data_IF_990410195478
#
_entry.id   IF_990410195478
#
_cell.length_a   1.000
_cell.length_b   1.000
_cell.length_c   1.000
_cell.angle_alpha   90.00
_cell.angle_beta   90.00
_cell.angle_gamma   90.00
#
_symmetry.space_group_name_H-M   'P 1'
#
loop_
_entity.id
_entity.type
_entity.pdbx_description
1 polymer ?
#
# COMPACT_ATOMS: atom_id res chain seq x y z
N UNK A 1 17.11 -12.21 4.51
CA UNK A 1 15.82 -12.82 3.52
C UNK A 1 14.78 -12.13 5.31
N UNK A 2 14.21 -11.14 4.69
CA UNK A 2 13.17 -10.50 5.87
C UNK A 2 11.79 -11.04 4.99
N UNK A 3 10.68 -11.51 5.73
CA UNK A 3 9.64 -12.16 5.13
C UNK A 3 8.60 -10.95 5.27
N UNK A 4 7.46 -11.06 5.03
CA UNK A 4 6.30 -9.98 5.03
C UNK A 4 5.60 -9.96 6.36
N UNK A 5 5.69 -11.29 7.33
CA UNK A 5 5.68 -10.96 8.45
C UNK A 5 6.32 -10.51 9.45
N UNK A 6 7.71 -10.63 9.35
CA UNK A 6 8.67 -9.71 10.01
C UNK A 6 8.32 -8.55 9.80
N UNK A 7 8.03 -7.76 8.49
CA UNK A 7 7.68 -6.54 8.40
C UNK A 7 6.60 -5.81 9.16
N UNK A 8 5.48 -6.98 9.12
CA UNK A 8 4.31 -6.73 10.19
C UNK A 8 4.89 -6.31 11.62
N UNK A 9 5.55 -7.48 11.77
CA UNK A 9 5.60 -7.53 13.46
C UNK A 9 6.79 -5.84 13.94
N UNK A 10 7.58 -5.84 13.04
CA UNK A 10 8.39 -4.32 13.01
C UNK A 10 7.26 -2.95 13.22
N UNK A 11 6.42 -3.19 11.83
CA UNK A 11 5.66 -2.12 12.36
C UNK A 11 4.53 -2.18 13.30
N UNK A 12 4.37 -2.88 13.95
CA UNK A 12 3.30 -3.28 14.91
C UNK A 12 4.10 -2.64 16.22
N UNK A 13 5.50 -3.03 16.57
CA UNK A 13 6.19 -2.55 17.47
C UNK A 13 6.22 -0.56 17.28
N UNK A 14 6.75 -0.39 16.01
CA UNK A 14 6.77 1.19 16.00
C UNK A 14 5.13 1.72 15.80
N UNK A 15 4.39 0.85 16.02
CA UNK A 15 3.15 1.71 16.29
C UNK A 15 2.87 1.47 17.77
N UNK A 16 3.86 0.51 18.31
CA UNK A 16 2.99 0.58 19.85
C UNK A 16 1.84 -0.63 20.02
N UNK A 17 1.34 -1.06 18.79
CA UNK A 17 0.45 -1.61 18.78
C UNK A 17 0.43 -3.13 19.13
N UNK A 18 -0.22 -3.99 20.06
CA UNK A 18 -0.55 -5.29 20.59
C UNK A 18 -0.89 -6.55 19.52
N UNK A 19 -0.32 -7.74 19.52
CA UNK A 19 -1.08 -8.55 18.77
C UNK A 19 -2.43 -9.18 19.12
N UNK A 20 -3.13 -8.93 19.90
CA UNK A 20 -4.31 -8.79 20.40
C UNK A 20 -5.13 -7.97 19.94
N UNK A 21 -4.79 -6.47 19.38
CA UNK A 21 -5.18 -5.07 19.36
C UNK A 21 -5.05 -5.44 17.51
N UNK A 22 -4.20 -5.84 16.81
CA UNK A 22 -4.18 -6.18 15.75
C UNK A 22 -4.93 -7.12 15.18
N UNK A 23 -5.16 -8.35 16.13
CA UNK A 23 -5.89 -9.51 16.02
C UNK A 23 -7.77 -8.77 15.41
N UNK A 24 -7.73 -8.03 16.83
CA UNK A 24 -9.29 -7.58 16.67
C UNK A 24 -9.87 -6.40 15.62
N UNK A 25 -8.57 -5.61 15.25
CA UNK A 25 -8.84 -4.77 14.12
C UNK A 25 -8.84 -5.22 12.94
N UNK A 26 -7.86 -6.43 12.42
CA UNK A 26 -7.84 -7.23 11.05
C UNK A 26 -9.02 -8.05 11.14
N UNK A 27 -9.97 -8.86 12.48
CA UNK A 27 -10.12 -9.95 12.04
C UNK A 27 -9.73 -11.10 12.03
N UNK A 28 -8.28 -11.03 12.07
CA UNK A 28 -7.29 -12.12 11.79
C UNK A 28 -7.44 -12.82 12.83
N UNK A 29 -7.04 -14.36 12.67
CA UNK A 29 -7.02 -14.75 14.75
C UNK A 29 -5.57 -14.78 14.93
N UNK A 30 -5.77 -14.62 16.61
CA UNK A 30 -4.04 -14.27 16.90
C UNK A 30 -3.09 -15.72 17.15
N UNK A 31 -3.98 -17.11 16.75
CA UNK A 31 -3.32 -18.15 16.50
C UNK A 31 -2.31 -18.18 15.47
N UNK A 32 -3.39 -17.91 13.78
CA UNK A 32 -2.95 -17.05 12.54
C UNK A 32 -1.53 -16.31 12.85
N UNK A 33 -1.64 -15.10 13.46
CA UNK A 33 -0.46 -14.33 13.46
C UNK A 33 0.40 -14.72 14.69
N UNK A 34 0.65 -15.46 15.66
CA UNK A 34 1.28 -16.20 15.84
C UNK A 34 1.70 -17.43 14.86
N UNK A 35 1.38 -18.11 14.56
CA UNK A 35 1.95 -18.85 13.29
C UNK A 35 2.81 -18.41 12.28
N UNK A 36 2.53 -17.35 12.14
CA UNK A 36 3.21 -16.68 10.92
C UNK A 36 4.72 -16.32 11.55
N UNK A 37 5.03 -15.74 13.43
CA UNK A 37 6.07 -15.56 13.86
C UNK A 37 6.89 -17.19 13.72
N UNK A 38 6.13 -18.14 14.52
CA UNK A 38 6.66 -19.47 14.75
C UNK A 38 7.37 -20.45 13.53
N UNK A 39 6.01 -20.27 12.67
CA UNK A 39 6.37 -21.02 11.20
C UNK A 39 6.92 -20.15 10.17
N UNK A 40 7.58 -18.75 10.60
CA UNK A 40 8.25 -18.81 9.21
C UNK A 40 6.57 -17.89 8.37
N UNK A 41 6.10 -18.37 8.34
CA UNK A 41 4.60 -18.09 7.09
C UNK A 41 4.90 -16.55 6.96
N UNK A 42 3.83 -16.21 5.70
CA UNK A 42 3.26 -15.17 5.43
C UNK A 42 1.68 -15.55 5.49
N UNK A 43 1.05 -13.64 5.57
CA UNK A 43 -0.09 -14.24 5.35
C UNK A 43 -0.71 -14.53 4.22
N UNK A 44 -1.81 -14.97 4.05
CA UNK A 44 -2.38 -15.08 2.71
C UNK A 44 -3.08 -14.12 1.98
N UNK A 45 -3.00 -13.54 0.53
CA UNK A 45 -2.98 -12.52 0.20
C UNK A 45 -4.15 -11.63 -0.10
N UNK A 46 -5.25 -12.21 0.54
CA UNK A 46 -6.64 -11.94 0.61
C UNK A 46 -6.61 -10.73 2.03
N UNK A 47 -5.58 -11.12 2.87
CA UNK A 47 -5.10 -10.49 3.90
C UNK A 47 -4.57 -9.64 4.09
N UNK A 48 -3.72 -9.07 2.70
CA UNK A 48 -2.52 -7.70 2.98
C UNK A 48 -3.61 -6.59 2.90
N UNK A 49 -4.53 -6.65 2.47
CA UNK A 49 -5.43 -5.09 2.14
C UNK A 49 -5.79 -4.42 3.73
N UNK A 50 -6.32 -5.45 4.56
CA UNK A 50 -6.69 -5.23 5.85
C UNK A 50 -5.55 -4.56 6.65
N UNK A 51 -4.26 -5.45 6.23
CA UNK A 51 -3.18 -5.64 7.52
C UNK A 51 -2.51 -4.32 7.00
N UNK A 52 -2.75 -3.83 5.59
CA UNK A 52 -2.35 -2.14 5.29
C UNK A 52 -2.96 -1.29 5.64
N UNK A 53 -4.22 -1.78 5.89
CA UNK A 53 -5.54 -0.50 6.60
C UNK A 53 -5.51 -0.28 7.97
N UNK A 54 -4.83 -1.53 8.46
CA UNK A 54 -4.42 -1.15 10.26
C UNK A 54 -3.68 -0.87 10.62
N UNK A 55 -2.68 -0.80 9.58
CA UNK A 55 -1.18 -0.68 9.61
C UNK A 55 -0.86 0.50 9.38
N UNK A 56 -2.17 1.58 8.75
CA UNK A 56 -1.79 2.50 7.83
C UNK A 56 -0.75 2.56 6.75
N UNK A 57 -0.51 1.53 6.32
CA UNK A 57 0.62 1.55 5.18
C UNK A 57 0.21 0.92 3.70
N UNK A 58 0.79 1.61 2.93
CA UNK A 58 0.51 0.90 1.73
C UNK A 58 1.37 -0.55 1.33
N UNK A 59 0.20 -1.64 0.71
CA UNK A 59 0.92 -2.76 0.28
C UNK A 59 2.24 -2.64 -0.50
N UNK A 60 2.49 -1.58 -1.07
CA UNK A 60 4.02 -1.19 -1.47
C UNK A 60 5.07 -1.16 -0.58
N UNK A 61 4.58 -0.49 0.60
CA UNK A 61 5.46 -0.06 1.65
C UNK A 61 5.38 -1.45 2.70
N UNK A 62 4.34 -2.41 3.03
CA UNK A 62 4.33 -3.54 3.49
C UNK A 62 5.44 -4.78 2.71
N UNK A 63 5.34 -4.88 1.42
CA UNK A 63 5.67 -5.98 0.26
C UNK A 63 6.78 -5.90 -0.43
N UNK A 64 7.38 -4.44 0.19
CA UNK A 64 8.58 -4.14 -0.69
C UNK A 64 9.43 -4.39 0.44
N UNK A 65 9.34 -4.02 2.14
CA UNK A 65 10.41 -4.85 2.71
C UNK A 65 10.64 -5.97 3.50
N UNK A 66 10.41 -6.83 3.02
CA UNK A 66 10.74 -8.13 2.78
C UNK A 66 11.82 -8.02 1.03
N UNK A 67 13.05 -8.16 1.72
CA UNK A 67 14.16 -8.27 0.87
C UNK A 67 14.13 -8.62 -0.33
N UNK A 68 14.04 -8.03 -1.21
CA UNK A 68 13.58 -8.27 -2.68
C UNK A 68 15.13 -8.68 -3.30
N UNK A 69 15.41 -9.86 -2.94
CA UNK A 69 16.77 -9.96 -3.94
C UNK A 69 16.86 -9.44 -5.68
N UNK A 70 15.65 -8.99 -6.10
CA UNK A 70 15.80 -8.61 -7.78
C UNK A 70 15.83 -6.95 -8.28
N UNK A 71 16.66 -6.89 -9.10
CA UNK A 71 16.39 -5.28 -9.70
C UNK A 71 14.90 -5.19 -10.26
N UNK A 72 13.99 -5.79 -9.70
CA UNK A 72 12.72 -5.18 -10.26
C UNK A 72 12.28 -4.62 -9.72
N UNK A 73 12.59 -3.73 -8.54
CA UNK A 73 12.05 -2.77 -8.10
C UNK A 73 12.21 -1.87 -9.09
N UNK A 74 11.23 -1.83 -10.22
CA UNK A 74 11.11 -0.43 -10.91
C UNK A 74 11.19 0.84 -9.66
N UNK A 75 12.08 2.04 -9.96
CA UNK A 75 12.15 2.86 -9.13
C UNK A 75 10.38 3.72 -8.81
N UNK A 76 10.35 4.47 -7.94
CA UNK A 76 8.88 4.33 -7.41
C UNK A 76 7.96 5.22 -8.18
N UNK A 77 7.81 4.65 -9.32
CA UNK A 77 7.12 5.65 -10.40
C UNK A 77 5.43 5.52 -10.63
N UNK A 78 4.95 5.21 -9.59
CA UNK A 78 3.74 5.15 -9.87
C UNK A 78 2.81 5.95 -8.44
N UNK A 79 2.22 6.42 -8.05
CA UNK A 79 1.29 7.11 -7.13
C UNK A 79 -0.03 6.08 -7.05
N UNK A 80 -0.15 6.23 -6.15
CA UNK A 80 -1.21 5.68 -5.30
C UNK A 80 -2.14 6.38 -4.75
N UNK A 81 -3.20 6.90 -5.54
CA UNK A 81 -4.17 8.26 -4.96
C UNK A 81 -5.49 7.42 -4.78
N UNK A 82 -6.64 8.19 -3.56
CA UNK A 82 -7.51 7.58 -3.27
C UNK A 82 -8.70 8.39 -4.03
N UNK A 83 -9.73 7.71 -4.77
CA UNK A 83 -10.88 8.18 -5.88
C UNK A 83 -11.77 9.65 -4.93
N UNK A 84 -11.44 9.51 -3.63
CA UNK A 84 -12.28 10.84 -3.11
C UNK A 84 -11.77 12.06 -2.73
N UNK A 85 -10.48 11.87 -3.42
CA UNK A 85 -9.80 13.58 -3.19
C UNK A 85 -9.54 14.32 -4.48
N UNK A 86 -9.66 15.46 -4.37
CA UNK A 86 -9.64 16.35 -5.70
C UNK A 86 -8.88 16.25 -7.05
N UNK A 87 -7.52 15.17 -6.69
CA UNK A 87 -6.59 14.54 -7.30
C UNK A 87 -7.02 13.42 -8.03
N UNK A 88 -7.71 12.48 -6.91
CA UNK A 88 -8.55 11.53 -7.68
C UNK A 88 -9.68 11.55 -8.46
N UNK A 89 -10.65 12.52 -8.22
CA UNK A 89 -11.51 13.15 -9.22
C UNK A 89 -11.29 13.75 -10.75
N UNK A 90 -10.00 14.42 -10.30
CA UNK A 90 -8.94 14.98 -11.67
C UNK A 90 -8.20 13.86 -12.48
N UNK A 91 -8.24 12.94 -11.66
CA UNK A 91 -7.37 11.56 -12.66
C UNK A 91 -8.73 10.88 -13.33
N UNK A 92 -9.35 10.62 -12.92
CA UNK A 92 -10.88 10.02 -13.06
C UNK A 92 -11.38 10.45 -14.07
N UNK A 93 -11.78 12.31 -14.18
CA UNK A 93 -12.24 12.92 -15.19
C UNK A 93 -10.81 13.16 -16.40
N UNK A 94 -10.55 13.06 -16.07
CA UNK A 94 -9.50 13.33 -17.14
C UNK A 94 -9.08 11.97 -17.81
N UNK A 95 -9.54 10.71 -17.48
CA UNK A 95 -9.33 9.65 -18.08
C UNK A 95 -10.67 9.13 -19.18
N UNK A 96 -11.37 10.02 -18.44
CA UNK A 96 -12.98 10.36 -19.60
C UNK A 96 -12.75 11.40 -21.03
N UNK A 97 -11.72 12.20 -20.75
CA UNK A 97 -11.79 13.22 -22.15
C UNK A 97 -11.44 12.26 -22.92
N UNK A 98 -11.92 12.78 -24.17
CA UNK A 98 -11.01 12.77 -25.74
C UNK A 98 -9.46 12.92 -25.49
N UNK A 99 -8.52 12.51 -26.30
CA UNK A 99 -6.87 12.51 -26.27
C UNK A 99 -6.69 13.91 -27.19
N UNK A 100 -7.75 14.58 -27.65
CA UNK A 100 -7.63 16.40 -27.98
C UNK A 100 -8.09 17.18 -26.78
N UNK A 101 -9.09 17.03 -26.03
CA UNK A 101 -9.43 17.59 -24.57
C UNK A 101 -8.45 17.43 -23.39
N UNK A 102 -7.54 16.27 -23.42
CA UNK A 102 -6.62 15.96 -22.64
C UNK A 102 -5.24 16.49 -23.01
N UNK A 103 -4.74 16.50 -24.02
CA UNK A 103 -3.77 17.24 -24.81
C UNK A 103 -3.93 19.15 -24.46
N UNK A 104 -5.24 19.34 -24.53
CA UNK A 104 -5.34 20.91 -23.99
C UNK A 104 -5.60 21.27 -22.39
N UNK A 105 -6.04 19.80 -22.01
CA UNK A 105 -5.93 20.72 -20.38
C UNK A 105 -4.21 20.07 -19.97
N UNK A 106 -3.55 19.43 -20.60
CA UNK A 106 -2.09 19.60 -20.57
C UNK A 106 -1.47 21.03 -20.83
N UNK A 107 -2.22 21.47 -21.77
CA UNK A 107 -1.28 22.94 -22.25
C UNK A 107 -2.12 23.76 -21.27
N UNK A 108 -2.98 23.61 -20.30
CA UNK A 108 -3.25 24.63 -19.26
C UNK A 108 -2.89 24.17 -18.33
N UNK A 109 -2.08 23.35 -18.12
CA UNK A 109 -1.49 22.71 -16.81
C UNK A 109 0.04 23.61 -16.90
N UNK A 110 0.51 23.66 -18.21
CA UNK A 110 1.94 24.25 -18.53
C UNK A 110 2.08 25.80 -18.52
N UNK A 111 0.87 26.27 -18.95
CA UNK A 111 0.69 27.85 -18.99
C UNK A 111 0.29 28.39 -17.55
N UNK A 112 -0.08 27.08 -16.42
CA UNK A 112 -0.27 27.68 -15.18
C UNK A 112 1.24 27.57 -14.39
N UNK A 113 2.27 26.75 -14.63
CA UNK A 113 3.17 26.42 -14.18
C UNK A 113 4.54 27.52 -14.36
N UNK A 114 3.86 28.19 -15.52
CA UNK A 114 4.85 28.99 -16.03
C UNK A 114 4.78 30.57 -14.97
#
# INVERSE_FOLDING_TARGET
MKTISDRIFELLKEKGMSQKEFSLRTGIAESSISDWKKKRTNPVSDKILIICEVLEVTPYDLLSGAEHTGNRSRTNDTYVISKGTDIGVLVESYQQLSTEQQKRLMGYLDAIKE
#
